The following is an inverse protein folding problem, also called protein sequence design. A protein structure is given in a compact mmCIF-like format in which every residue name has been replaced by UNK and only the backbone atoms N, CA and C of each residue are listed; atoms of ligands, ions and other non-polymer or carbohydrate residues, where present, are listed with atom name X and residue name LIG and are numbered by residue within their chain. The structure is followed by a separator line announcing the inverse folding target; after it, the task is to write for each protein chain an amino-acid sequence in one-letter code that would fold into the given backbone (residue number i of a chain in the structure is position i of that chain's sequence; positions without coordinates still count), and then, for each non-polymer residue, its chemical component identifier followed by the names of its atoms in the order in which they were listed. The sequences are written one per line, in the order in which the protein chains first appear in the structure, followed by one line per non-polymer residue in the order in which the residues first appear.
data_IF_232784782118
#
_entry.id   IF_232784782118
#
_cell.length_a   1.000
_cell.length_b   1.000
_cell.length_c   1.000
_cell.angle_alpha   90.00
_cell.angle_beta   90.00
_cell.angle_gamma   90.00
#
_symmetry.space_group_name_H-M   'P 1'
#
loop_
_entity.id
_entity.type
_entity.pdbx_description
1 polymer ?
#
# COMPACT_ATOMS: atom_id res chain seq x y z
N UNK A 1 -16.03 1.56 -17.85
CA UNK A 1 -15.17 -0.29 -17.25
C UNK A 1 -14.58 0.61 -16.37
N UNK A 2 -13.29 1.25 -16.64
CA UNK A 2 -12.49 1.50 -15.51
C UNK A 2 -12.84 2.63 -14.26
N UNK A 3 -13.89 3.05 -14.15
CA UNK A 3 -14.58 4.41 -13.76
C UNK A 3 -15.51 3.43 -12.86
N UNK A 4 -16.09 2.53 -13.31
CA UNK A 4 -16.87 1.83 -12.32
C UNK A 4 -15.91 1.16 -11.11
N UNK A 5 -14.68 0.26 -11.59
CA UNK A 5 -13.83 -0.20 -10.48
C UNK A 5 -12.88 0.97 -9.55
N UNK A 6 -12.58 1.61 -9.96
CA UNK A 6 -12.36 2.99 -9.16
C UNK A 6 -13.19 3.48 -7.91
N UNK A 7 -14.68 3.46 -8.83
CA UNK A 7 -16.15 3.71 -7.54
C UNK A 7 -16.17 2.69 -6.60
N UNK A 8 -15.37 1.22 -6.65
CA UNK A 8 -15.72 -0.07 -5.51
C UNK A 8 -14.47 0.35 -4.64
N UNK A 9 -13.07 1.01 -4.88
CA UNK A 9 -11.81 0.87 -4.16
C UNK A 9 -12.29 1.28 -2.36
N UNK A 10 -13.36 2.03 -2.00
CA UNK A 10 -13.78 2.09 -0.61
C UNK A 10 -14.17 0.78 0.18
N UNK A 11 -14.96 -0.01 -0.93
CA UNK A 11 -15.39 -0.97 -0.28
C UNK A 11 -14.41 -2.15 -0.55
N UNK A 12 -13.55 -2.32 -1.55
CA UNK A 12 -12.18 -3.14 -1.65
C UNK A 12 -11.35 -3.04 -0.12
N UNK A 13 -11.00 -1.87 -0.13
CA UNK A 13 -10.74 -1.24 1.18
C UNK A 13 -11.17 -1.51 2.83
N UNK A 14 -12.27 -1.71 2.68
CA UNK A 14 -12.82 -1.39 3.48
C UNK A 14 -12.71 -3.23 4.38
N UNK A 15 -12.58 -4.25 3.10
CA UNK A 15 -13.24 -5.51 3.15
C UNK A 15 -11.82 -5.98 3.45
N UNK A 16 -10.54 -5.80 2.68
CA UNK A 16 -9.74 -6.14 2.51
C UNK A 16 -8.52 -5.47 3.59
N UNK A 17 -8.92 -4.37 4.40
CA UNK A 17 -8.47 -4.23 5.59
C UNK A 17 -8.67 -4.43 6.69
N UNK A 18 -9.63 -5.02 6.88
CA UNK A 18 -10.42 -5.61 8.03
C UNK A 18 -11.19 -6.91 7.98
N UNK A 19 -11.14 -7.87 9.43
CA UNK A 19 -11.69 -9.03 9.52
C UNK A 19 -12.67 -9.17 10.74
N UNK A 20 -13.95 -9.54 10.54
CA UNK A 20 -14.84 -9.63 11.64
C UNK A 20 -15.33 -8.04 11.92
N UNK A 21 -15.60 -7.32 11.08
CA UNK A 21 -15.85 -5.90 11.28
C UNK A 21 -14.60 -5.07 12.30
N UNK A 22 -13.67 -5.28 12.73
CA UNK A 22 -12.64 -5.15 12.92
C UNK A 22 -11.52 -4.89 12.41
N UNK A 23 -10.64 -3.38 11.66
CA UNK A 23 -9.95 -2.42 11.18
C UNK A 23 -8.52 -3.30 11.48
N UNK A 24 -7.51 -3.75 10.75
CA UNK A 24 -5.98 -4.63 11.24
C UNK A 24 -5.37 -3.19 11.53
N UNK A 25 -4.56 -3.67 12.45
CA UNK A 25 -4.16 -2.32 13.65
C UNK A 25 -2.76 -1.78 12.12
N UNK A 26 -2.47 -0.75 12.51
CA UNK A 26 -0.92 -0.14 12.06
C UNK A 26 -0.01 -0.75 12.79
N UNK A 27 1.47 -0.69 11.73
CA UNK A 27 2.12 -1.25 11.94
C UNK A 27 3.38 -0.21 12.36
N UNK A 28 4.47 -0.35 12.40
CA UNK A 28 5.37 0.53 12.70
C UNK A 28 6.00 1.02 10.72
N UNK A 29 5.91 -0.29 10.21
CA UNK A 29 6.59 -0.22 9.12
C UNK A 29 5.74 0.56 8.01
N UNK A 30 4.04 0.93 8.24
CA UNK A 30 3.36 2.07 8.09
C UNK A 30 4.01 3.00 7.86
N UNK A 31 4.35 3.22 9.39
CA UNK A 31 5.24 4.68 9.57
C UNK A 31 5.97 5.34 8.38
N UNK A 32 6.82 4.07 8.66
CA UNK A 32 7.85 4.34 7.56
C UNK A 32 7.38 4.56 5.90
N UNK A 33 6.55 3.87 5.60
CA UNK A 33 6.13 3.90 3.97
C UNK A 33 5.36 5.53 4.28
N UNK A 34 4.54 6.09 4.98
CA UNK A 34 3.56 7.37 5.02
C UNK A 34 5.05 8.40 4.79
N UNK A 35 6.14 8.17 5.84
CA UNK A 35 7.11 8.72 5.49
C UNK A 35 7.62 9.01 4.07
N UNK A 36 8.04 7.64 3.62
CA UNK A 36 8.82 7.58 2.11
C UNK A 36 8.04 8.37 1.11
N UNK A 37 6.49 8.00 1.63
CA UNK A 37 5.41 8.70 0.54
C UNK A 37 5.37 10.19 0.65
N UNK A 38 5.40 10.97 1.89
CA UNK A 38 5.42 12.33 2.13
C UNK A 38 6.59 12.69 1.25
N UNK A 39 7.38 12.48 1.66
CA UNK A 39 8.59 12.69 1.01
C UNK A 39 8.62 13.12 -0.48
N UNK A 40 8.35 11.50 -0.89
CA UNK A 40 7.80 11.17 -2.40
C UNK A 40 6.99 12.68 -3.10
N UNK A 41 5.81 12.96 -2.56
CA UNK A 41 4.63 14.17 -2.87
C UNK A 41 5.01 15.51 -2.75
N UNK A 42 6.31 15.98 -1.92
CA UNK A 42 6.53 17.09 -1.53
C UNK A 42 7.94 17.88 -2.22
N UNK A 43 8.96 16.87 -2.56
CA UNK A 43 10.18 16.65 -3.43
C UNK A 43 9.84 16.65 -4.61
N UNK A 44 10.64 17.57 -5.41
CA UNK A 44 11.01 17.27 -6.90
C UNK A 44 12.13 16.42 -7.15
N UNK A 45 11.75 15.04 -6.55
CA UNK A 45 12.83 14.08 -6.57
C UNK A 45 12.32 13.25 -7.57
N UNK A 46 13.38 12.74 -8.68
CA UNK A 46 12.90 11.73 -9.64
C UNK A 46 12.91 10.27 -9.46
N UNK A 47 12.01 9.97 -8.99
CA UNK A 47 11.39 8.12 -9.02
C UNK A 47 12.19 8.06 -7.59
N UNK A 48 11.33 7.43 -6.75
CA UNK A 48 11.51 6.74 -5.50
C UNK A 48 11.29 5.62 -5.53
N UNK A 49 12.03 4.27 -5.66
CA UNK A 49 11.76 2.79 -5.69
C UNK A 49 11.98 2.26 -4.05
N UNK A 50 10.47 2.03 -3.60
CA UNK A 50 10.84 1.53 -2.07
C UNK A 50 10.72 -0.18 -2.47
N UNK A 51 11.51 -1.25 -1.79
CA UNK A 51 11.24 -2.16 -1.85
C UNK A 51 10.98 -2.64 -0.54
N UNK A 52 9.54 -3.72 -0.34
CA UNK A 52 9.39 -4.07 0.89
C UNK A 52 9.90 -5.71 0.85
N UNK A 53 11.10 -5.97 1.60
CA UNK A 53 11.31 -7.18 1.65
C UNK A 53 10.48 -8.04 2.54
N UNK A 54 10.10 -9.55 2.51
CA UNK A 54 10.19 -10.45 3.74
C UNK A 54 9.30 -11.38 2.72
N UNK A 55 9.15 -12.37 3.94
CA UNK A 55 8.70 -13.84 3.74
C UNK A 55 7.42 -13.79 3.39
N UNK A 56 6.70 -14.99 2.42
CA UNK A 56 5.22 -15.05 2.01
C UNK A 56 4.49 -14.60 3.22
N UNK A 57 3.39 -14.08 3.25
CA UNK A 57 1.88 -14.12 4.38
C UNK A 57 2.15 -13.36 5.29
N UNK A 58 3.56 -12.07 5.45
CA UNK A 58 3.77 -11.25 6.57
C UNK A 58 2.68 -10.09 7.04
N UNK A 59 1.97 -10.19 5.36
CA UNK A 59 1.31 -8.67 5.77
C UNK A 59 1.57 -7.52 4.45
N UNK A 60 2.58 -7.45 3.67
CA UNK A 60 2.95 -6.67 2.70
C UNK A 60 2.01 -6.36 1.95
N UNK A 61 0.74 -6.96 1.34
CA UNK A 61 0.03 -6.24 0.42
C UNK A 61 -0.79 -5.42 1.45
N UNK A 62 -1.13 -5.84 2.92
CA UNK A 62 -2.14 -5.08 4.08
C UNK A 62 -1.17 -3.43 4.17
N UNK A 63 -0.12 -3.59 3.82
CA UNK A 63 0.87 -2.24 3.97
C UNK A 63 0.50 -1.12 3.09
N UNK A 64 0.68 -1.92 1.62
CA UNK A 64 0.37 -0.85 0.76
C UNK A 64 -0.95 -0.66 0.71
N UNK A 65 -1.94 -1.77 0.67
CA UNK A 65 -3.33 -1.31 0.70
C UNK A 65 -3.53 0.04 2.07
N UNK A 66 -3.07 -0.26 3.18
CA UNK A 66 -3.20 0.88 4.60
C UNK A 66 -2.60 2.17 4.03
N UNK A 67 -1.24 1.95 2.85
CA UNK A 67 -0.97 3.09 2.36
C UNK A 67 -1.44 3.84 1.40
N UNK A 68 -2.18 3.12 0.56
CA UNK A 68 -2.92 3.34 -0.55
C UNK A 68 -4.17 4.26 0.22
N UNK A 69 -5.04 3.84 1.20
CA UNK A 69 -6.13 4.23 2.26
C UNK A 69 -6.04 5.25 3.15
N UNK A 70 -4.53 5.69 3.22
CA UNK A 70 -3.70 7.05 3.97
C UNK A 70 -3.67 7.97 2.62
N UNK A 71 -3.32 7.69 1.53
CA UNK A 71 -3.31 8.70 0.54
C UNK A 71 -4.16 9.17 0.05
N UNK A 72 -5.42 8.10 0.12
CA UNK A 72 -6.91 8.75 -0.19
C UNK A 72 -7.85 9.19 0.72
N UNK A 73 -7.58 8.87 1.67
CA UNK A 73 -8.65 9.74 3.18
C UNK A 73 -7.67 11.09 3.67
N UNK A 74 -6.91 10.78 4.14
CA UNK A 74 -5.30 11.33 4.74
C UNK A 74 -5.07 12.39 4.09
N UNK A 75 -4.65 12.31 2.53
CA UNK A 75 -3.57 13.31 1.72
C UNK A 75 -4.69 13.65 0.74
N UNK A 76 -5.57 13.16 0.69
CA UNK A 76 -7.15 13.61 -0.09
C UNK A 76 -6.25 13.66 -1.65
N UNK A 77 -6.22 12.75 -2.10
CA UNK A 77 -5.23 11.79 -3.59
C UNK A 77 -6.25 11.47 -4.20
N UNK A 78 -6.93 11.74 -5.14
CA UNK A 78 -8.08 10.79 -5.72
C UNK A 78 -7.34 9.22 -6.67
N UNK A 79 -8.40 8.67 -6.48
CA UNK A 79 -8.02 7.14 -6.20
C UNK A 79 -7.29 6.75 -8.18
N UNK A 80 -8.14 7.64 -8.69
CA UNK A 80 -7.18 8.06 -10.64
C UNK A 80 -6.01 8.39 -10.61
N UNK A 81 -5.25 8.66 -9.23
CA UNK A 81 -4.41 9.47 -10.00
C UNK A 81 -2.66 8.71 -8.95
N UNK A 82 -3.31 7.26 -8.08
CA UNK A 82 -2.80 6.54 -7.09
C UNK A 82 -2.50 4.93 -8.16
N UNK A 83 -1.33 4.82 -8.36
CA UNK A 83 -0.85 3.82 -8.87
C UNK A 83 0.31 3.08 -8.57
N UNK A 84 0.02 1.92 -7.98
CA UNK A 84 0.71 0.76 -7.15
C UNK A 84 1.11 -0.24 -8.65
N UNK A 85 2.41 -0.43 -9.03
CA UNK A 85 3.16 -1.34 -9.34
C UNK A 85 4.10 -2.45 -8.40
N UNK A 86 3.57 -3.45 -8.27
CA UNK A 86 3.68 -4.37 -7.34
C UNK A 86 4.74 -5.67 -8.07
N UNK A 87 5.78 -5.33 -7.33
CA UNK A 87 7.00 -6.69 -7.92
C UNK A 87 7.25 -6.94 -6.85
N UNK A 88 6.84 -8.75 -6.65
CA UNK A 88 7.36 -9.41 -5.65
C UNK A 88 8.55 -10.48 -6.26
N UNK A 89 9.68 -10.00 -5.30
CA UNK A 89 11.17 -10.61 -5.65
C UNK A 89 10.86 -11.90 -4.69
N UNK A 90 11.01 -13.32 -5.16
CA UNK A 90 10.72 -14.46 -4.75
C UNK A 90 12.06 -14.54 -4.21
N UNK A 91 13.46 -14.59 -2.83
CA UNK A 91 14.27 -14.89 -2.46
C UNK A 91 14.19 -16.43 -1.68
N UNK A 92 14.41 -17.63 -2.81
CA UNK A 92 14.01 -18.98 -2.53
C UNK A 92 15.46 -19.46 -1.82
N UNK A 93 15.88 -20.11 -0.78
CA UNK A 93 16.99 -20.48 0.09
C UNK A 93 16.58 -21.41 -0.14
N UNK A 94 17.94 -22.10 -0.83
CA UNK A 94 18.33 -23.24 -1.38
C UNK A 94 19.15 -23.61 -0.23
N UNK A 95 18.71 -23.96 1.07
CA UNK A 95 19.67 -24.61 1.72
C UNK A 95 19.72 -26.24 1.11
N UNK A 96 21.27 -26.09 0.75
CA UNK A 96 22.23 -27.58 0.24
C UNK A 96 22.66 -28.52 1.70
#
# INVERSE_FOLDING_TARGET
MLLNELNDVPNVLSRDLSKNNKKFNARYELSELKGYADTFLNEDTSNKIVVLPGLRGVGKTTLILQLYEYLMKEKNIPPRNIHFNFFIIYVSNKIR
#
